data_IF_368769703785
#
_entry.id   IF_368769703785
#
_cell.length_a   1.000
_cell.length_b   1.000
_cell.length_c   1.000
_cell.angle_alpha   90.00
_cell.angle_beta   90.00
_cell.angle_gamma   90.00
#
_symmetry.space_group_name_H-M   'P 1'
#
loop_
_entity.id
_entity.type
_entity.pdbx_description
1 polymer ?
#
# COMPACT_ATOMS: atom_id res chain seq x y z
N UNK A 1 7.60 -35.43 7.86
CA UNK A 1 8.01 -34.77 7.86
C UNK A 1 7.86 -34.00 8.38
N UNK A 2 8.20 -34.39 8.26
CA UNK A 2 8.47 -32.89 7.95
C UNK A 2 8.82 -32.69 7.62
N UNK A 3 8.71 -32.47 7.07
CA UNK A 3 9.19 -31.33 7.28
C UNK A 3 8.58 -30.94 6.77
N UNK A 4 7.90 -30.96 6.51
CA UNK A 4 7.39 -30.11 6.12
C UNK A 4 7.44 -29.61 6.83
N UNK A 5 7.32 -29.77 6.90
CA UNK A 5 7.00 -28.58 7.35
C UNK A 5 7.88 -27.87 7.93
N UNK A 6 8.41 -27.68 7.12
CA UNK A 6 9.10 -27.03 7.57
C UNK A 6 9.22 -26.10 6.74
N UNK A 7 9.15 -26.07 5.77
CA UNK A 7 8.64 -25.21 5.10
C UNK A 7 8.48 -24.24 5.33
N UNK A 8 8.29 -24.43 5.52
CA UNK A 8 7.74 -23.68 5.21
C UNK A 8 8.05 -22.55 5.84
N UNK A 9 8.44 -22.94 6.32
CA UNK A 9 8.39 -22.13 7.21
C UNK A 9 8.71 -20.39 6.97
N UNK A 10 9.83 -19.99 6.55
CA UNK A 10 10.32 -19.10 6.63
C UNK A 10 9.08 -18.12 5.87
N UNK A 11 9.29 -19.14 4.84
CA UNK A 11 8.72 -18.33 3.49
C UNK A 11 6.83 -18.06 3.24
N UNK A 12 6.31 -19.23 4.23
CA UNK A 12 5.32 -19.47 4.73
C UNK A 12 4.75 -18.33 5.57
N UNK A 13 5.53 -17.86 6.47
CA UNK A 13 5.30 -16.50 7.21
C UNK A 13 5.30 -15.24 5.85
N UNK A 14 6.11 -15.14 5.42
CA UNK A 14 6.10 -14.15 4.30
C UNK A 14 5.05 -13.88 3.44
N UNK A 15 4.54 -15.43 3.45
CA UNK A 15 2.76 -15.66 2.67
C UNK A 15 2.11 -14.95 3.23
N UNK A 16 2.58 -15.39 4.72
CA UNK A 16 0.80 -15.20 5.49
C UNK A 16 0.92 -13.79 6.03
N UNK A 17 2.25 -12.77 5.66
CA UNK A 17 2.12 -11.53 6.07
C UNK A 17 1.17 -10.64 5.35
N UNK A 18 0.78 -9.64 6.18
CA UNK A 18 -0.57 -9.02 4.99
C UNK A 18 0.94 -7.61 4.27
N UNK A 19 -0.05 -7.83 3.22
CA UNK A 19 0.21 -6.75 2.00
C UNK A 19 -0.96 -5.63 2.25
N UNK A 20 0.48 -4.58 1.85
CA UNK A 20 -0.48 -2.62 1.57
C UNK A 20 -1.31 -3.33 0.47
N UNK A 21 -2.53 -2.18 1.11
CA UNK A 21 -4.16 -2.74 0.24
C UNK A 21 -3.72 -1.78 -1.15
N UNK A 22 -2.53 -0.73 -1.31
CA UNK A 22 -2.29 0.16 -1.82
C UNK A 22 -1.14 -0.58 -3.14
N UNK A 23 -0.14 -0.50 -2.62
CA UNK A 23 0.83 -0.98 -3.16
C UNK A 23 1.25 -3.07 -3.13
N UNK A 24 0.86 -3.39 -2.30
CA UNK A 24 1.36 -4.82 -2.37
C UNK A 24 2.49 -5.05 -1.72
N UNK A 25 3.32 -4.37 -1.45
CA UNK A 25 4.71 -4.00 -0.48
C UNK A 25 3.93 -4.70 1.08
N UNK A 26 5.05 -4.88 1.84
CA UNK A 26 4.68 -5.33 3.23
C UNK A 26 3.98 -4.75 4.04
N UNK A 27 2.84 -4.33 4.60
CA UNK A 27 1.98 -3.84 5.64
C UNK A 27 2.84 -3.59 6.64
N UNK A 28 2.25 -2.58 7.27
CA UNK A 28 3.44 -2.16 8.89
C UNK A 28 1.95 -2.04 9.85
N UNK A 29 0.90 -2.25 9.56
CA UNK A 29 -0.21 -2.66 10.23
C UNK A 29 -1.36 -1.80 9.92
N UNK A 30 -2.57 -1.12 10.38
CA UNK A 30 -3.47 -0.48 10.08
C UNK A 30 -2.86 0.69 9.94
N UNK A 31 -3.25 1.77 9.35
CA UNK A 31 -3.21 3.60 9.30
C UNK A 31 -3.95 3.79 8.88
N UNK A 32 -4.55 4.96 9.25
CA UNK A 32 -6.06 5.45 8.84
C UNK A 32 -7.22 4.41 8.65
N UNK A 33 -7.42 3.48 9.26
CA UNK A 33 -8.15 2.85 9.06
C UNK A 33 -8.23 1.40 8.09
N UNK A 34 -6.76 1.48 7.27
CA UNK A 34 -6.53 0.53 6.20
C UNK A 34 -4.93 -0.75 6.02
N UNK A 35 -4.92 -1.32 6.10
CA UNK A 35 -3.89 -2.41 6.12
C UNK A 35 -3.00 -1.90 5.30
N UNK A 36 -1.86 -1.16 5.53
CA UNK A 36 -1.05 -0.45 4.23
C UNK A 36 0.52 -0.19 4.96
N UNK A 37 1.11 -0.46 3.66
CA UNK A 37 2.80 -0.45 4.29
C UNK A 37 3.54 1.32 4.67
N UNK A 38 4.34 1.38 5.28
CA UNK A 38 4.81 2.95 5.97
C UNK A 38 4.96 3.51 5.05
N UNK A 39 5.43 3.61 3.66
CA UNK A 39 5.58 4.57 3.09
C UNK A 39 4.24 4.74 2.40
N UNK A 40 3.27 4.14 2.02
CA UNK A 40 2.19 4.47 1.73
C UNK A 40 1.10 5.16 2.71
N UNK A 41 1.31 4.70 4.26
CA UNK A 41 0.86 5.83 5.16
C UNK A 41 1.44 7.07 5.37
N UNK A 42 2.51 7.13 5.21
CA UNK A 42 3.53 8.99 5.40
C UNK A 42 3.26 9.18 3.88
N UNK A 43 2.71 8.53 2.64
CA UNK A 43 2.42 9.20 1.64
C UNK A 43 0.87 9.91 2.30
N UNK A 44 -0.22 9.31 2.47
CA UNK A 44 -0.90 9.55 2.69
C UNK A 44 -0.83 10.63 3.61
N UNK A 45 -0.46 10.64 4.80
CA UNK A 45 -0.33 11.34 6.39
C UNK A 45 0.12 12.76 5.07
N UNK A 46 1.06 12.89 4.60
CA UNK A 46 1.78 14.22 4.03
C UNK A 46 0.66 14.64 2.78
N UNK A 47 0.52 13.76 2.62
CA UNK A 47 -0.69 14.63 1.55
C UNK A 47 -1.68 15.15 2.00
N UNK A 48 -2.45 14.85 2.79
CA UNK A 48 -3.40 15.66 3.55
C UNK A 48 -3.47 16.11 4.99
N UNK A 49 -2.44 16.23 5.36
CA UNK A 49 -1.46 17.48 6.06
C UNK A 49 -1.61 18.63 5.19
N UNK A 50 -0.77 18.59 4.00
CA UNK A 50 -0.38 19.62 3.00
C UNK A 50 -1.91 19.88 2.12
N UNK A 51 -3.14 19.24 1.86
CA UNK A 51 -3.84 19.34 1.26
C UNK A 51 -3.48 19.66 -0.06
N UNK A 52 -2.31 18.44 -0.82
CA UNK A 52 -2.34 18.54 -1.92
C UNK A 52 -3.10 18.01 -2.58
N UNK A 53 -3.51 18.82 -4.05
CA UNK A 53 -3.93 18.34 -5.05
C UNK A 53 -3.09 17.43 -6.19
N UNK A 54 -3.44 16.57 -6.70
CA UNK A 54 -2.59 15.65 -7.43
C UNK A 54 -3.73 15.41 -8.59
N UNK A 55 -2.59 15.35 -10.00
CA UNK A 55 -3.82 15.21 -11.33
C UNK A 55 -2.32 14.61 -11.85
N UNK A 56 -3.47 13.61 -12.68
CA UNK A 56 -2.94 12.30 -13.48
C UNK A 56 -2.62 12.87 -14.38
N UNK A 57 -1.66 12.53 -14.99
CA UNK A 57 -1.31 13.05 -16.56
C UNK A 57 -2.13 11.86 -17.61
N UNK A 58 -2.76 10.74 -17.74
CA UNK A 58 -3.15 10.02 -17.68
C UNK A 58 -4.64 9.31 -18.03
N UNK A 59 -4.79 8.23 -17.97
CA UNK A 59 -6.47 7.79 -17.74
C UNK A 59 -7.16 7.67 -16.55
N UNK A 60 -6.10 7.83 -15.50
CA UNK A 60 -6.91 7.85 -13.98
C UNK A 60 -6.41 6.33 -13.77
N UNK A 61 -5.99 5.41 -14.60
CA UNK A 61 -5.53 4.08 -13.79
C UNK A 61 -4.43 3.67 -13.93
N UNK A 62 -3.27 4.33 -13.75
CA UNK A 62 -2.02 4.34 -13.56
C UNK A 62 -2.13 3.00 -12.57
N UNK A 63 -0.43 2.74 -12.92
CA UNK A 63 -0.32 0.99 -11.95
C UNK A 63 0.16 1.31 -10.80
N UNK A 64 0.17 1.51 -9.88
CA UNK A 64 1.18 1.65 -8.57
C UNK A 64 0.54 0.83 -7.66
N UNK A 65 0.14 -0.65 -7.90
CA UNK A 65 0.12 -1.52 -7.30
C UNK A 65 1.62 -2.60 -6.67
N UNK A 66 2.52 -2.08 -7.46
CA UNK A 66 3.85 -2.68 -6.81
C UNK A 66 4.80 -2.05 -6.22
N UNK A 67 5.65 -1.58 -5.56
CA UNK A 67 6.71 -1.09 -5.16
C UNK A 67 6.92 -0.72 -6.02
N UNK A 68 7.52 -1.14 -7.08
CA UNK A 68 8.34 -0.35 -8.10
C UNK A 68 7.60 0.72 -8.73
N UNK A 69 6.50 0.64 -9.03
CA UNK A 69 5.95 1.72 -9.75
C UNK A 69 4.76 2.28 -8.85
N UNK A 70 4.53 2.35 -7.56
CA UNK A 70 3.59 2.64 -6.74
C UNK A 70 3.84 4.49 -6.39
N UNK A 71 5.47 4.92 -7.57
CA UNK A 71 5.40 6.59 -7.06
C UNK A 71 5.37 6.88 -8.08
N UNK A 72 5.11 6.18 -9.26
CA UNK A 72 4.86 6.84 -10.97
C UNK A 72 3.61 7.85 -10.78
N UNK A 73 2.61 7.78 -9.97
CA UNK A 73 1.58 8.72 -10.46
C UNK A 73 0.94 8.99 -9.02
N UNK A 74 0.97 9.60 -8.29
CA UNK A 74 0.71 10.21 -7.00
C UNK A 74 -0.51 10.44 -7.05
N UNK A 75 -1.25 10.92 -8.09
CA UNK A 75 -2.88 10.62 -8.14
C UNK A 75 -3.30 9.34 -8.07
N UNK A 76 -2.94 8.63 -8.69
CA UNK A 76 -3.94 7.80 -8.66
C UNK A 76 -3.13 6.89 -7.59
N UNK A 77 -2.05 6.92 -7.02
CA UNK A 77 -1.83 6.85 -5.42
C UNK A 77 -2.91 7.03 -4.38
N UNK A 78 -2.90 8.35 -4.20
CA UNK A 78 -3.78 9.13 -3.47
C UNK A 78 -5.32 8.63 -3.66
N UNK A 79 -5.72 8.42 -4.97
CA UNK A 79 -6.83 8.53 -4.85
C UNK A 79 -6.99 6.90 -4.40
N UNK A 80 -6.17 5.87 -4.81
CA UNK A 80 -6.42 4.45 -4.44
C UNK A 80 -6.66 4.56 -2.25
N UNK A 81 -5.58 5.21 -2.43
CA UNK A 81 -6.15 5.18 -0.96
C UNK A 81 -7.42 6.06 -0.57
N UNK A 82 -7.97 6.66 -0.91
CA UNK A 82 -9.14 7.39 -0.75
C UNK A 82 -10.06 6.45 -0.86
N UNK A 83 -9.69 5.63 -2.32
CA UNK A 83 -11.18 4.07 -2.46
C UNK A 83 -11.30 3.14 -1.38
N UNK A 84 -10.11 3.21 -0.94
CA UNK A 84 -9.63 1.84 0.04
C UNK A 84 -10.69 2.42 1.40
N UNK A 85 -10.98 3.26 1.64
CA UNK A 85 -11.76 3.89 2.70
C UNK A 85 -10.36 4.51 4.06
N UNK A 86 -9.14 5.41 3.64
CA UNK A 86 -8.20 5.93 4.24
C UNK A 86 -8.81 7.35 4.61
N UNK A 87 -8.84 7.30 5.89
CA UNK A 87 -9.38 8.47 6.95
C UNK A 87 -8.34 9.27 7.39
N UNK A 88 -8.23 10.23 7.20
CA UNK A 88 -6.53 11.15 8.09
C UNK A 88 -7.27 11.47 9.55
N UNK A 89 -8.40 11.51 9.72
CA UNK A 89 -9.32 11.39 11.18
C UNK A 89 -9.34 9.93 11.94
#
# INVERSE_FOLDING_TARGET
MTESQEKQLYNEGEEDSPRCAVCSDQAQGLHFGVMVCRACAAFFRRSTIAKRVYQCRYSGNCQINFREVRCSCRACRFARCISLGMDPN
#
